data_IF_812543915271
#
_entry.id   IF_812543915271
#
_cell.length_a   1.000
_cell.length_b   1.000
_cell.length_c   1.000
_cell.angle_alpha   90.00
_cell.angle_beta   90.00
_cell.angle_gamma   90.00
#
_symmetry.space_group_name_H-M   'P 1'
#
loop_
_entity.id
_entity.type
_entity.pdbx_description
1 polymer ?
#
# COMPACT_ATOMS: atom_id res chain seq x y z
N UNK A 1 32.23 -4.53 6.14
CA UNK A 1 31.48 -5.70 6.69
C UNK A 1 30.00 -4.84 7.31
N UNK A 2 30.37 -3.77 8.14
CA UNK A 2 29.14 -3.45 9.04
C UNK A 2 28.14 -2.77 8.03
N UNK A 3 29.00 -2.13 7.11
CA UNK A 3 28.33 -1.20 6.37
C UNK A 3 27.16 -2.14 5.45
N UNK A 4 27.64 -3.38 5.34
CA UNK A 4 27.43 -3.98 3.60
C UNK A 4 26.51 -5.44 4.42
N UNK A 5 26.35 -5.22 6.14
CA UNK A 5 25.25 -5.82 6.26
C UNK A 5 24.34 -5.18 7.18
N UNK A 6 24.19 -4.29 7.18
CA UNK A 6 22.99 -2.80 7.81
C UNK A 6 22.39 -2.45 6.21
N UNK A 7 23.40 -2.49 5.25
CA UNK A 7 22.59 -2.37 3.95
C UNK A 7 21.74 -3.98 3.10
N UNK A 8 22.42 -5.14 3.46
CA UNK A 8 21.58 -6.29 3.15
C UNK A 8 20.22 -6.37 4.45
N UNK A 9 20.71 -6.03 5.74
CA UNK A 9 19.63 -5.92 6.49
C UNK A 9 18.81 -4.88 6.06
N UNK A 10 18.94 -3.96 5.55
CA UNK A 10 18.25 -3.21 5.41
C UNK A 10 17.14 -3.43 3.95
N UNK A 11 18.14 -4.09 3.22
CA UNK A 11 17.09 -4.46 2.10
C UNK A 11 16.19 -5.53 2.47
N UNK A 12 16.51 -6.83 3.34
CA UNK A 12 15.81 -7.53 3.55
C UNK A 12 14.70 -6.73 4.44
N UNK A 13 15.13 -6.30 5.09
CA UNK A 13 14.02 -5.41 6.25
C UNK A 13 12.75 -4.44 5.43
N UNK A 14 13.32 -4.10 4.08
CA UNK A 14 12.64 -3.46 3.09
C UNK A 14 11.42 -4.50 2.39
N UNK A 15 11.21 -5.55 2.81
CA UNK A 15 9.73 -6.18 2.76
C UNK A 15 9.24 -6.10 4.14
N UNK A 16 9.36 -5.18 4.77
CA UNK A 16 8.52 -5.10 6.42
C UNK A 16 7.75 -3.57 6.08
N UNK A 17 7.38 -3.33 5.13
CA UNK A 17 6.80 -1.33 4.80
C UNK A 17 5.36 -1.93 5.16
N UNK A 18 4.85 -1.24 6.07
CA UNK A 18 3.16 -0.55 6.27
C UNK A 18 2.64 -0.21 5.22
N UNK A 19 1.77 -0.72 4.50
CA UNK A 19 1.31 0.02 2.77
C UNK A 19 1.81 0.25 2.10
N UNK A 20 3.29 -0.74 2.20
CA UNK A 20 4.09 -0.72 1.15
C UNK A 20 4.41 0.52 1.21
N UNK A 21 4.46 1.90 1.75
CA UNK A 21 5.39 3.04 1.94
C UNK A 21 5.88 3.43 3.10
N UNK A 22 5.45 3.18 4.52
CA UNK A 22 6.22 3.31 5.87
C UNK A 22 7.07 2.14 6.32
N UNK A 23 8.02 2.56 7.02
CA UNK A 23 8.49 1.54 7.86
C UNK A 23 8.14 1.31 9.57
N UNK A 24 7.75 0.54 9.95
CA UNK A 24 7.34 0.32 11.44
C UNK A 24 7.58 1.43 12.27
N UNK A 25 9.74 0.96 12.22
CA UNK A 25 9.93 1.54 13.26
C UNK A 25 10.64 2.91 12.77
N UNK A 26 10.46 3.58 11.81
CA UNK A 26 10.73 4.98 11.26
C UNK A 26 9.89 5.74 11.05
N UNK A 27 8.93 5.98 11.25
CA UNK A 27 7.67 6.88 10.64
C UNK A 27 8.03 8.20 9.73
N UNK A 28 9.42 8.32 10.17
CA UNK A 28 9.97 9.66 9.83
C UNK A 28 9.99 9.04 8.18
N UNK A 29 10.37 8.21 7.72
CA UNK A 29 10.99 7.69 6.40
C UNK A 29 9.05 7.04 5.45
N UNK A 30 9.47 7.92 4.26
CA UNK A 30 8.09 7.19 3.38
C UNK A 30 9.01 7.00 2.35
N UNK A 31 8.81 5.86 1.54
CA UNK A 31 9.12 5.66 0.19
C UNK A 31 8.19 4.79 -0.60
N UNK A 32 8.13 5.54 -1.91
CA UNK A 32 7.30 5.51 -2.59
C UNK A 32 7.41 5.14 -3.55
N UNK A 33 6.60 4.05 -4.58
CA UNK A 33 7.09 3.49 -5.69
C UNK A 33 7.73 2.05 -6.17
N UNK A 34 7.94 1.77 -5.03
CA UNK A 34 8.92 0.28 -4.94
C UNK A 34 8.14 -0.78 -5.32
N UNK A 35 6.84 -1.03 -4.55
CA UNK A 35 5.98 -1.91 -4.72
C UNK A 35 5.61 -1.91 -6.35
N UNK A 36 5.93 -3.20 -7.22
CA UNK A 36 5.15 -3.17 -8.55
C UNK A 36 3.50 -3.48 -8.66
N UNK A 37 2.85 -3.00 -10.04
CA UNK A 37 1.84 -3.04 -10.32
C UNK A 37 1.55 -2.83 -11.64
N UNK A 38 0.34 -3.50 -12.05
CA UNK A 38 0.02 -2.88 -13.69
C UNK A 38 0.10 -2.12 -13.86
N UNK A 39 -0.41 -1.18 -13.20
CA UNK A 39 -0.33 -0.16 -13.47
C UNK A 39 0.03 1.26 -12.41
N UNK A 40 1.50 0.59 -12.52
CA UNK A 40 2.88 1.35 -11.94
C UNK A 40 2.30 2.70 -10.91
N UNK A 41 1.90 3.58 -12.48
CA UNK A 41 1.64 5.08 -12.26
C UNK A 41 0.98 6.04 -11.26
N UNK A 42 -0.31 5.10 -11.32
CA UNK A 42 -1.58 5.05 -10.70
C UNK A 42 -0.86 4.54 -9.22
N UNK A 43 -0.69 3.29 -8.73
CA UNK A 43 -0.58 2.65 -7.42
C UNK A 43 0.37 4.00 -6.73
N UNK A 44 1.65 4.42 -7.37
CA UNK A 44 2.11 5.57 -7.10
C UNK A 44 1.82 6.53 -6.48
N UNK A 45 0.90 6.98 -7.61
CA UNK A 45 0.13 8.37 -7.05
C UNK A 45 -1.08 8.23 -6.17
N UNK A 46 -1.84 6.87 -5.92
CA UNK A 46 -2.32 6.56 -4.89
C UNK A 46 -1.74 6.47 -3.28
N UNK A 47 -0.61 5.80 -3.39
CA UNK A 47 0.53 5.81 -2.44
C UNK A 47 1.26 7.17 -1.73
N UNK A 48 1.43 8.11 -3.09
CA UNK A 48 1.74 9.45 -2.69
C UNK A 48 0.87 9.90 -1.90
N UNK A 49 -0.62 9.94 -2.37
CA UNK A 49 -1.54 11.02 -1.44
C UNK A 49 -1.80 10.46 -0.20
N UNK A 50 -1.86 8.94 -0.36
CA UNK A 50 -1.62 8.88 1.41
C UNK A 50 -0.44 9.34 2.36
N UNK A 51 0.68 9.19 1.55
CA UNK A 51 1.57 9.48 2.36
C UNK A 51 1.42 11.41 2.75
N UNK A 52 0.85 12.08 1.63
CA UNK A 52 0.64 13.34 1.98
C UNK A 52 -0.03 13.59 3.34
N UNK A 53 -1.13 12.87 3.10
CA UNK A 53 -2.26 13.49 3.89
C UNK A 53 -1.89 12.44 5.47
N UNK A 54 -1.32 11.65 5.45
CA UNK A 54 -0.43 11.17 6.64
C UNK A 54 0.58 12.44 7.34
N UNK A 55 1.08 12.91 6.56
CA UNK A 55 1.99 14.20 6.73
C UNK A 55 1.51 15.59 7.06
N UNK A 56 -0.12 15.47 6.52
CA UNK A 56 -0.26 16.84 6.63
C UNK A 56 -1.79 16.51 8.28
N UNK A 57 -1.16 15.33 8.70
CA UNK A 57 -1.52 15.07 10.02
C UNK A 57 -3.45 14.40 10.40
N UNK A 58 -3.90 14.45 8.57
CA UNK A 58 -5.43 13.86 8.27
C UNK A 58 -5.43 12.87 9.21
N UNK A 59 -4.72 11.91 9.00
CA UNK A 59 -4.88 10.55 10.04
C UNK A 59 -3.34 10.17 10.93
N UNK A 60 -3.43 8.97 12.02
CA UNK A 60 -2.37 8.81 12.71
C UNK A 60 -2.06 7.16 12.49
N UNK A 61 -0.76 6.87 12.47
CA UNK A 61 -0.45 5.34 12.11
C UNK A 61 -1.09 4.61 13.27
N UNK A 62 -1.14 3.69 13.16
CA UNK A 62 -1.14 2.45 13.79
C UNK A 62 -0.06 2.35 14.79
N UNK A 63 0.23 1.57 15.96
CA UNK A 63 0.80 1.48 16.99
C UNK A 63 2.16 0.30 16.12
N UNK A 64 3.25 1.17 16.62
CA UNK A 64 4.79 0.06 16.11
C UNK A 64 4.11 -1.48 15.79
N UNK A 65 3.82 -2.42 16.85
CA UNK A 65 3.15 -3.92 17.15
C UNK A 65 1.92 -4.11 15.79
N UNK A 66 0.80 -3.19 15.80
CA UNK A 66 0.49 -3.62 14.99
C UNK A 66 0.50 -2.95 13.11
N UNK A 67 1.52 -2.23 12.99
CA UNK A 67 2.06 -2.34 11.93
C UNK A 67 3.00 -3.25 11.29
N UNK A 68 3.81 -4.36 12.29
CA UNK A 68 4.52 -5.36 12.15
C UNK A 68 3.43 -6.43 12.02
N UNK A 69 2.54 -6.76 12.76
CA UNK A 69 1.33 -7.86 12.62
C UNK A 69 0.95 -7.24 11.07
N UNK A 70 0.13 -6.48 10.73
CA UNK A 70 -0.16 -6.05 9.65
C UNK A 70 1.15 -6.32 8.35
N UNK A 71 1.82 -6.21 8.49
CA UNK A 71 3.15 -6.53 7.27
C UNK A 71 3.51 -8.05 7.51
N UNK A 72 3.45 -8.75 8.46
CA UNK A 72 3.16 -10.23 8.63
C UNK A 72 2.51 -10.75 7.97
N UNK A 73 0.80 -10.49 7.72
CA UNK A 73 -0.31 -11.13 7.55
C UNK A 73 -0.22 -10.87 5.79
N UNK A 74 0.19 -9.67 5.74
CA UNK A 74 0.36 -8.93 4.43
C UNK A 74 1.60 -9.76 3.33
N UNK A 75 2.67 -10.16 4.31
CA UNK A 75 3.85 -11.33 3.99
C UNK A 75 3.29 -12.72 3.37
N UNK A 76 2.66 -13.00 4.37
CA UNK A 76 1.63 -14.20 3.78
C UNK A 76 0.92 -14.58 3.08
N UNK A 77 0.10 -13.43 3.08
CA UNK A 77 -0.99 -13.52 1.47
C UNK A 77 -0.53 -13.09 0.18
N UNK A 78 0.61 -12.44 0.17
CA UNK A 78 1.64 -12.28 -1.02
C UNK A 78 2.15 -13.34 -1.30
N UNK A 79 3.15 -14.55 -0.47
CA UNK A 79 3.46 -15.09 -0.40
C UNK A 79 2.33 -16.85 -0.83
N UNK A 80 1.36 -16.78 -0.26
CA UNK A 80 0.17 -17.21 -0.84
C UNK A 80 -0.68 -17.05 -2.34
N UNK A 81 -0.43 -15.77 -2.61
CA UNK A 81 -1.61 -15.38 -4.42
C UNK A 81 -0.72 -14.82 -5.35
N UNK A 82 0.13 -14.18 -5.00
CA UNK A 82 1.11 -13.87 -6.13
C UNK A 82 2.11 -15.00 -6.96
N UNK A 83 1.87 -16.28 -6.70
CA UNK A 83 2.45 -17.12 -7.53
C UNK A 83 3.71 -17.13 -8.01
N UNK A 84 4.25 -17.70 -8.79
CA UNK A 84 5.50 -17.55 -9.21
C UNK A 84 6.17 -16.92 -10.02
N UNK A 85 4.89 -16.04 -11.07
CA UNK A 85 4.76 -15.05 -12.01
C UNK A 85 4.89 -13.33 -11.20
N UNK A 86 5.12 -13.22 -10.23
CA UNK A 86 4.68 -12.09 -9.35
C UNK A 86 6.04 -11.84 -8.84
N UNK A 87 6.95 -10.66 -8.48
CA UNK A 87 7.61 -10.81 -7.33
C UNK A 87 6.71 -10.40 -6.02
N UNK A 88 6.96 -10.86 -4.33
CA UNK A 88 7.04 -10.51 -3.48
C UNK A 88 6.45 -8.66 -3.17
N UNK A 89 6.83 -8.08 -4.23
CA UNK A 89 6.84 -6.64 -3.83
C UNK A 89 5.22 -6.74 -5.18
N UNK A 90 4.73 -7.26 -5.58
CA UNK A 90 3.29 -6.81 -6.78
C UNK A 90 2.40 -6.54 -6.26
N UNK A 91 1.49 -5.51 -5.98
CA UNK A 91 0.26 -5.48 -6.02
C UNK A 91 -0.70 -5.47 -6.86
N UNK A 92 -0.50 -6.00 -7.83
CA UNK A 92 -1.50 -5.98 -9.22
C UNK A 92 -2.68 -6.86 -8.86
N UNK A 93 -2.52 -8.08 -8.36
CA UNK A 93 -3.79 -8.79 -8.46
C UNK A 93 -4.52 -8.44 -7.15
N UNK A 94 -4.37 -7.60 -5.95
CA UNK A 94 -4.61 -6.82 -5.20
C UNK A 94 -5.13 -5.42 -5.20
N UNK A 95 -4.96 -4.68 -6.37
CA UNK A 95 -4.89 -3.39 -6.71
C UNK A 95 -6.46 -2.66 -6.05
N UNK A 96 -7.29 -3.31 -6.07
CA UNK A 96 -8.50 -2.30 -5.68
C UNK A 96 -8.83 -2.66 -4.50
N UNK A 97 -8.44 -3.96 -4.06
CA UNK A 97 -8.22 -4.09 -2.21
C UNK A 97 -7.69 -3.09 -1.21
N UNK A 98 -6.46 -2.93 -1.87
CA UNK A 98 -5.14 -1.85 -1.28
C UNK A 98 -5.33 -0.90 -1.41
N UNK A 99 -6.00 -0.07 -2.69
CA UNK A 99 -6.34 1.45 -2.84
C UNK A 99 -7.75 1.67 -1.39
N UNK A 100 -8.38 0.99 -1.47
CA UNK A 100 -9.25 0.85 -0.85
C UNK A 100 -8.95 0.94 0.74
N UNK A 101 -7.85 0.10 1.61
CA UNK A 101 -7.34 0.49 2.56
C UNK A 101 -6.84 1.80 2.64
N UNK A 102 -5.99 2.51 1.94
CA UNK A 102 -5.61 3.45 1.97
C UNK A 102 -6.39 4.45 1.92
N UNK A 103 -7.65 4.42 1.06
CA UNK A 103 -8.98 5.69 1.25
C UNK A 103 -9.26 5.45 3.08
N UNK A 104 -9.75 4.38 3.31
CA UNK A 104 -10.42 3.86 4.62
C UNK A 104 -9.37 4.93 5.87
N UNK A 105 -7.77 4.69 5.59
CA UNK A 105 -6.83 5.12 6.24
C UNK A 105 -6.92 6.28 6.44
N UNK A 106 -7.33 7.20 5.13
CA UNK A 106 -7.30 8.61 5.11
C UNK A 106 -8.94 9.56 5.56
N UNK A 107 -9.83 8.38 6.17
CA UNK A 107 -11.37 8.56 6.33
C UNK A 107 -12.30 8.99 5.65
N UNK A 108 -11.93 8.47 3.69
CA UNK A 108 -12.88 8.59 2.98
C UNK A 108 -13.45 7.34 2.61
N UNK A 109 -14.70 7.51 1.98
CA UNK A 109 -15.63 6.41 1.24
C UNK A 109 -14.99 6.27 0.23
N UNK A 110 -14.40 4.47 0.45
CA UNK A 110 -13.90 3.51 -0.56
C UNK A 110 -15.28 3.21 -1.57
N UNK A 111 -16.51 4.00 -1.71
CA UNK A 111 -16.92 3.59 -2.43
C UNK A 111 -16.86 4.40 -4.08
N UNK A 112 -16.43 3.80 -4.92
CA UNK A 112 -15.47 4.24 -6.32
C UNK A 112 -16.46 4.91 -7.35
N UNK A 113 -17.81 4.32 -7.22
CA UNK A 113 -18.90 4.75 -8.32
C UNK A 113 -20.29 5.39 -7.61
N UNK A 114 -20.89 5.86 -8.37
CA UNK A 114 -22.50 6.95 -8.12
C UNK A 114 -23.30 5.51 -8.26
N UNK A 115 -23.53 5.20 -7.37
CA UNK A 115 -24.82 4.04 -7.59
C UNK A 115 -25.04 2.70 -7.28
N UNK A 116 -25.79 1.95 -6.75
CA UNK A 116 -25.21 0.67 -6.18
C UNK A 116 -25.49 -0.38 -7.29
N UNK A 117 -25.95 -0.52 -8.42
CA UNK A 117 -25.79 -1.08 -9.32
C UNK A 117 -24.43 -1.01 -10.29
N UNK A 118 -23.92 0.20 -10.36
CA UNK A 118 -22.41 1.09 -11.23
C UNK A 118 -21.53 0.16 -9.92
N UNK A 119 -21.71 0.24 -8.87
CA UNK A 119 -20.75 -0.41 -8.17
C UNK A 119 -20.25 -2.07 -7.86
N UNK A 120 -21.52 -2.68 -7.89
CA UNK A 120 -21.50 -4.40 -8.12
C UNK A 120 -21.45 -4.55 -9.49
N UNK A 121 -21.38 -4.41 -10.52
CA UNK A 121 -20.97 -4.89 -11.94
C UNK A 121 -20.64 -3.83 -13.09
N UNK A 122 -20.09 -2.71 -12.73
CA UNK A 122 -18.71 -1.81 -13.73
C UNK A 122 -17.72 -2.55 -13.27
N UNK A 123 -16.55 -2.92 -14.57
CA UNK A 123 -15.56 -2.52 -14.02
C UNK A 123 -14.31 -1.44 -12.92
N UNK A 124 -13.64 -1.69 -12.32
CA UNK A 124 -13.03 -0.68 -11.62
C UNK A 124 -11.90 -0.19 -12.31
N UNK A 125 -11.94 0.72 -12.37
CA UNK A 125 -10.54 1.07 -12.72
C UNK A 125 -9.94 2.47 -12.19
N UNK A 126 -8.92 3.18 -12.52
CA UNK A 126 -7.66 4.48 -11.99
C UNK A 126 -8.80 5.60 -12.19
N UNK A 127 -9.65 5.79 -12.86
CA UNK A 127 -10.70 7.02 -13.15
C UNK A 127 -11.89 6.99 -12.11
N UNK A 128 -11.85 5.61 -11.56
CA UNK A 128 -12.73 5.84 -10.47
C UNK A 128 -12.66 6.05 -8.54
N UNK A 129 -11.29 6.17 -9.38
CA UNK A 129 -10.79 6.88 -7.74
C UNK A 129 -10.10 8.57 -8.30
N UNK A 130 -10.44 9.03 -9.14
CA UNK A 130 -10.36 10.45 -9.51
C UNK A 130 -11.13 11.03 -8.57
N UNK A 131 -10.62 11.97 -7.60
CA UNK A 131 -11.36 13.00 -6.16
C UNK A 131 -11.75 12.14 -5.17
N UNK A 132 -11.76 10.83 -5.04
CA UNK A 132 -11.69 10.07 -4.02
C UNK A 132 -10.49 10.57 -2.96
N UNK A 133 -10.22 11.45 -2.63
CA UNK A 133 -9.15 12.28 -2.06
C UNK A 133 -7.95 12.49 -2.83
#
# INVERSE_FOLDING_TARGET
CLLMLSIVTSFIKMFEINRECIHPRIPQLAIVGYSESLTNIYASERMANWVIHFLAGGFQLPSVRCMEENVAEWAKYKDLYNGKYFRRSCISTVNIWFNDLLCQDIGCNPRRKKGFLAEWFQPYGPADYAGIC
#
